data_IF_747690344712
#
_entry.id   IF_747690344712
#
_cell.length_a   1.000
_cell.length_b   1.000
_cell.length_c   1.000
_cell.angle_alpha   90.00
_cell.angle_beta   90.00
_cell.angle_gamma   90.00
#
_symmetry.space_group_name_H-M   'P 1'
#
loop_
_entity.id
_entity.type
_entity.pdbx_description
1 polymer ?
#
# COMPACT_ATOMS: atom_id res chain seq x y z
N UNK A 1 -18.91 -19.57 0.00
CA UNK A 1 -18.55 -19.11 -1.10
C UNK A 1 -18.42 -17.94 -1.54
N UNK A 2 -17.47 -17.43 -2.68
CA UNK A 2 -16.80 -16.25 -2.98
C UNK A 2 -15.39 -16.42 -2.48
N UNK A 3 -14.49 -16.74 -3.39
CA UNK A 3 -13.17 -16.77 -3.13
C UNK A 3 -11.96 -15.53 -3.79
N UNK A 4 -11.60 -14.63 -3.42
CA UNK A 4 -10.80 -13.84 -4.00
C UNK A 4 -9.43 -13.22 -4.41
N UNK A 5 -9.14 -13.05 -5.12
CA UNK A 5 -7.31 -13.40 -5.41
C UNK A 5 -7.30 -12.40 -6.73
N UNK A 6 -6.11 -11.51 -7.10
CA UNK A 6 -5.61 -11.05 -7.88
C UNK A 6 -4.33 -10.65 -7.90
N UNK A 7 -3.31 -10.05 -9.01
CA UNK A 7 -3.50 -8.98 -9.86
C UNK A 7 -1.90 -8.10 -9.68
N UNK A 8 -1.27 -8.63 -10.67
CA UNK A 8 -0.11 -8.15 -10.98
C UNK A 8 0.29 -7.19 -11.94
N UNK A 9 1.84 -6.98 -11.81
CA UNK A 9 2.35 -5.53 -12.69
C UNK A 9 4.25 -5.55 -13.35
N UNK A 10 4.18 -5.17 -13.96
CA UNK A 10 5.94 -4.43 -13.90
C UNK A 10 6.05 -3.76 -14.92
N UNK A 11 7.65 -2.76 -15.14
CA UNK A 11 8.57 -2.44 -15.82
C UNK A 11 9.81 -2.24 -16.59
N UNK A 12 10.01 -2.08 -18.39
CA UNK A 12 11.24 -1.73 -18.74
C UNK A 12 10.88 -0.76 -19.51
N UNK A 13 12.06 -0.05 -19.92
CA UNK A 13 12.38 0.80 -20.36
C UNK A 13 12.31 1.44 -21.53
N UNK A 14 11.63 2.53 -22.74
CA UNK A 14 12.30 2.53 -24.03
C UNK A 14 13.60 2.74 -24.39
N UNK A 15 14.07 1.83 -25.06
CA UNK A 15 15.34 1.40 -25.82
C UNK A 15 16.36 0.67 -24.58
N UNK A 16 17.14 -0.25 -25.23
CA UNK A 16 18.21 -1.22 -25.19
C UNK A 16 17.78 -2.42 -24.34
N UNK A 17 17.93 -3.65 -24.87
CA UNK A 17 17.50 -5.05 -24.49
C UNK A 17 16.99 -5.76 -24.16
N UNK A 18 15.11 -5.42 -24.29
CA UNK A 18 14.49 -7.30 -24.43
C UNK A 18 14.37 -8.01 -22.96
N UNK A 19 14.04 -7.22 -22.13
CA UNK A 19 13.29 -7.88 -20.70
C UNK A 19 11.78 -7.49 -21.25
N UNK A 20 10.84 -8.17 -20.76
CA UNK A 20 9.45 -8.18 -20.49
C UNK A 20 8.60 -7.98 -19.86
N UNK A 21 7.29 -7.88 -19.81
CA UNK A 21 6.93 -6.74 -18.81
C UNK A 21 5.07 -7.38 -19.03
N UNK A 22 5.10 -7.26 -17.91
CA UNK A 22 3.25 -8.33 -17.48
C UNK A 22 2.29 -7.98 -16.54
N UNK A 23 0.98 -7.48 -16.90
CA UNK A 23 0.41 -7.27 -15.75
C UNK A 23 -0.75 -8.57 -15.39
N UNK A 24 -1.46 -8.36 -14.30
CA UNK A 24 -2.56 -9.64 -14.24
C UNK A 24 -3.65 -8.61 -13.41
N UNK A 25 -4.76 -8.60 -13.28
CA UNK A 25 -5.96 -8.10 -12.94
C UNK A 25 -7.67 -8.65 -13.25
N UNK A 26 -8.36 -9.06 -12.27
CA UNK A 26 -9.67 -9.60 -12.49
C UNK A 26 -11.01 -8.47 -13.31
N UNK A 27 -11.82 -9.11 -13.64
CA UNK A 27 -13.23 -8.88 -13.36
C UNK A 27 -14.28 -9.55 -13.43
N UNK A 28 -15.52 -9.07 -12.63
CA UNK A 28 -16.70 -9.60 -12.14
C UNK A 28 -17.06 -9.63 -10.55
N UNK A 29 -18.27 -9.05 -10.30
CA UNK A 29 -18.38 -8.62 -8.70
C UNK A 29 -17.74 -8.07 -8.45
N UNK A 30 -18.18 -6.64 -7.94
CA UNK A 30 -18.65 -5.38 -7.21
C UNK A 30 -17.90 -5.50 -5.44
N UNK A 31 -16.81 -5.44 -5.05
CA UNK A 31 -16.99 -5.08 -3.92
C UNK A 31 -15.91 -3.96 -3.48
N UNK A 32 -16.26 -3.37 -2.54
CA UNK A 32 -15.49 -1.74 -2.02
C UNK A 32 -13.69 -2.39 -2.49
N UNK A 33 -13.32 -3.40 -1.67
CA UNK A 33 -12.09 -3.52 -1.65
C UNK A 33 -11.76 -3.97 -3.27
N UNK A 34 -12.70 -4.26 -4.24
CA UNK A 34 -11.95 -4.44 -5.75
C UNK A 34 -12.04 -3.30 -6.25
N UNK A 35 -12.55 -2.29 -5.93
CA UNK A 35 -12.40 -1.12 -6.64
C UNK A 35 -11.23 -0.42 -6.30
N UNK A 36 -10.82 -0.15 -5.30
CA UNK A 36 -9.06 -0.11 -4.84
C UNK A 36 -8.04 -0.25 -5.66
N UNK A 37 -8.09 -1.70 -5.65
CA UNK A 37 -7.27 -2.76 -6.39
C UNK A 37 -6.90 -2.41 -7.97
N UNK A 38 -8.66 -2.15 -8.58
CA UNK A 38 -8.61 -1.64 -9.56
C UNK A 38 -7.64 -0.34 -10.34
N UNK A 39 -8.21 0.66 -8.78
CA UNK A 39 -7.85 2.00 -8.76
C UNK A 39 -6.53 2.31 -8.93
N UNK A 40 -5.68 1.21 -8.23
CA UNK A 40 -4.18 1.27 -8.31
C UNK A 40 -3.92 0.81 -9.41
N UNK A 41 -4.15 -0.31 -10.15
CA UNK A 41 -3.69 -0.95 -11.32
C UNK A 41 -4.02 -0.05 -12.44
N UNK A 42 -5.32 0.71 -12.67
CA UNK A 42 -5.52 1.69 -13.80
C UNK A 42 -4.27 3.08 -13.33
N UNK A 43 -4.15 3.15 -12.39
CA UNK A 43 -2.93 4.45 -12.42
C UNK A 43 -1.40 4.03 -12.48
N UNK A 44 -1.27 2.67 -11.82
CA UNK A 44 0.42 2.28 -12.53
C UNK A 44 0.29 1.87 -13.71
N UNK A 45 -1.00 1.73 -15.04
CA UNK A 45 -0.85 1.95 -16.44
C UNK A 45 -0.71 3.25 -16.76
N UNK A 46 -1.28 4.57 -16.03
CA UNK A 46 -0.69 5.54 -16.91
C UNK A 46 0.32 6.18 -16.28
N UNK A 47 0.90 5.81 -14.96
CA UNK A 47 2.60 6.11 -14.81
C UNK A 47 3.79 5.36 -15.11
N UNK A 48 3.09 3.80 -15.65
CA UNK A 48 4.25 2.99 -16.43
C UNK A 48 4.41 3.85 -18.03
N UNK A 49 2.81 4.22 -18.67
CA UNK A 49 2.98 4.99 -20.10
C UNK A 49 3.68 5.96 -19.74
N UNK A 50 3.91 6.78 -19.35
CA UNK A 50 4.36 8.35 -19.31
C UNK A 50 5.79 8.15 -18.63
N UNK A 51 5.99 6.97 -17.92
CA UNK A 51 7.99 6.62 -17.49
C UNK A 51 8.36 6.02 -19.05
N UNK A 52 7.66 5.28 -19.77
CA UNK A 52 7.96 4.81 -21.29
C UNK A 52 8.16 3.19 -20.99
N UNK A 53 7.11 2.99 -19.86
CA UNK A 53 7.21 1.29 -19.79
C UNK A 53 6.16 0.98 -20.54
N UNK A 54 6.42 -0.49 -21.00
CA UNK A 54 4.88 -1.26 -22.24
C UNK A 54 4.66 -2.42 -20.93
N UNK A 55 2.96 -2.82 -21.13
CA UNK A 55 2.65 -3.69 -20.55
C UNK A 55 2.16 -5.04 -21.57
N UNK A 56 3.00 -5.91 -21.96
CA UNK A 56 2.76 -6.91 -22.73
C UNK A 56 1.25 -7.91 -22.82
N UNK A 57 0.90 -8.14 -21.25
CA UNK A 57 -0.27 -8.94 -21.20
C UNK A 57 -0.05 -7.99 -20.23
N UNK A 58 -2.59 -8.25 -20.27
CA UNK A 58 -2.82 -8.24 -18.04
C UNK A 58 -3.87 -9.58 -18.21
N UNK A 59 -3.42 -10.46 -17.03
CA UNK A 59 -4.14 -11.47 -17.47
C UNK A 59 -5.19 -11.61 -15.97
N UNK A 60 -6.12 -11.89 -15.99
CA UNK A 60 -7.72 -12.50 -15.26
C UNK A 60 -7.22 -13.96 -14.80
N UNK A 61 -7.60 -14.28 -13.43
CA UNK A 61 -7.73 -15.25 -13.02
C UNK A 61 -8.80 -14.99 -11.39
N UNK A 62 -9.32 -16.28 -11.48
CA UNK A 62 -10.84 -16.49 -10.51
C UNK A 62 -10.64 -17.86 -9.59
N UNK A 63 -10.73 -18.60 -10.52
CA UNK A 63 -10.54 -20.32 -9.89
C UNK A 63 -9.02 -20.52 -10.66
N UNK A 64 -9.09 -20.51 -11.73
CA UNK A 64 -7.25 -21.09 -12.58
C UNK A 64 -6.03 -20.10 -12.90
N UNK A 65 -5.83 -20.67 -11.82
CA UNK A 65 -4.05 -19.82 -11.98
C UNK A 65 -3.32 -20.23 -13.67
N UNK A 66 -3.07 -21.63 -13.62
CA UNK A 66 -2.17 -22.47 -14.60
C UNK A 66 -2.53 -21.89 -15.87
N UNK A 67 -3.77 -21.29 -16.71
CA UNK A 67 -4.17 -20.74 -17.78
C UNK A 67 -3.79 -19.64 -18.16
N UNK A 68 -3.13 -18.44 -17.15
CA UNK A 68 -2.63 -17.24 -17.37
C UNK A 68 -1.32 -17.24 -16.82
N UNK A 69 -0.81 -18.57 -15.85
CA UNK A 69 0.69 -18.82 -16.41
C UNK A 69 1.16 -19.53 -17.64
N UNK A 70 0.61 -20.52 -17.98
CA UNK A 70 0.49 -20.66 -19.53
C UNK A 70 0.79 -19.46 -20.50
N UNK A 71 0.06 -18.76 -20.84
CA UNK A 71 -0.53 -17.76 -21.56
C UNK A 71 0.93 -16.36 -21.54
N UNK A 72 1.81 -16.35 -20.42
CA UNK A 72 2.20 -15.18 -19.82
C UNK A 72 3.84 -16.11 -19.97
N UNK A 73 3.98 -17.66 -19.95
CA UNK A 73 5.22 -18.55 -20.31
C UNK A 73 5.49 -18.29 -21.83
N UNK A 74 4.18 -18.32 -22.51
CA UNK A 74 3.87 -18.50 -24.01
C UNK A 74 4.04 -17.26 -24.53
N UNK A 75 4.33 -16.19 -23.93
CA UNK A 75 4.64 -14.65 -23.92
C UNK A 75 6.41 -14.43 -23.74
N UNK A 76 7.13 -15.27 -23.45
CA UNK A 76 8.27 -15.44 -22.85
C UNK A 76 8.24 -14.12 -21.99
N UNK A 77 8.06 -14.11 -20.79
CA UNK A 77 7.64 -13.75 -19.64
C UNK A 77 8.99 -13.63 -18.97
N UNK A 78 9.67 -12.71 -18.72
CA UNK A 78 10.66 -12.40 -17.56
C UNK A 78 10.79 -11.75 -15.68
N UNK A 79 9.71 -10.21 -15.95
CA UNK A 79 9.47 -9.59 -14.39
C UNK A 79 7.88 -9.55 -14.14
N UNK A 80 7.30 -9.96 -13.35
CA UNK A 80 5.90 -10.08 -12.72
C UNK A 80 5.85 -9.98 -11.63
N UNK A 81 5.65 -8.19 -11.40
CA UNK A 81 5.24 -7.59 -10.09
C UNK A 81 4.01 -8.74 -9.81
N UNK A 82 3.24 -8.55 -7.94
CA UNK A 82 2.20 -9.25 -7.86
C UNK A 82 1.36 -8.95 -6.51
N UNK A 83 -0.36 -8.29 -6.94
CA UNK A 83 -0.98 -8.17 -5.46
C UNK A 83 -1.91 -9.25 -5.29
N UNK A 84 -1.66 -10.54 -4.49
CA UNK A 84 -2.44 -11.28 -4.24
C UNK A 84 -2.75 -11.18 -2.87
N UNK A 85 -3.18 -11.72 -2.25
CA UNK A 85 -2.98 -12.17 -0.75
C UNK A 85 -2.60 -13.81 -0.67
N UNK A 86 -1.92 -13.94 0.87
CA UNK A 86 -1.30 -15.20 1.10
C UNK A 86 -1.91 -16.19 1.09
N UNK A 87 -2.66 -16.56 0.73
CA UNK A 87 -3.29 -17.35 -0.01
C UNK A 87 -3.64 -18.14 -1.43
N UNK A 88 -3.38 -16.82 -1.92
CA UNK A 88 -3.59 -16.78 -3.80
C UNK A 88 -1.62 -17.04 -3.89
N UNK A 89 -0.70 -16.47 -3.15
CA UNK A 89 0.69 -16.27 -3.12
C UNK A 89 0.73 -17.28 -3.36
N UNK A 90 0.89 -18.63 -2.33
CA UNK A 90 0.61 -20.11 -2.14
C UNK A 90 0.64 -20.94 -3.53
N UNK A 91 -0.98 -21.03 -3.93
CA UNK A 91 -1.32 -21.47 -5.07
C UNK A 91 -0.55 -21.03 -5.95
N UNK A 92 -0.20 -19.56 -6.21
CA UNK A 92 0.36 -18.94 -7.72
C UNK A 92 1.57 -19.52 -7.77
N UNK A 93 2.39 -19.38 -6.49
CA UNK A 93 3.95 -19.98 -6.58
C UNK A 93 4.24 -21.19 -6.36
N UNK A 94 3.16 -22.06 -6.24
CA UNK A 94 2.84 -23.17 -6.22
C UNK A 94 3.01 -24.08 -7.73
N UNK A 95 2.02 -23.14 -8.53
CA UNK A 95 1.93 -23.49 -10.01
C UNK A 95 2.77 -22.87 -11.04
N UNK A 96 4.02 -21.66 -10.59
CA UNK A 96 4.93 -20.99 -10.96
C UNK A 96 5.90 -22.05 -11.05
N UNK A 97 5.95 -22.82 -9.48
CA UNK A 97 7.43 -23.61 -9.29
C UNK A 97 6.92 -25.23 -10.95
N UNK A 98 5.50 -25.64 -10.68
CA UNK A 98 5.34 -26.38 -12.22
C UNK A 98 5.62 -25.75 -13.38
N UNK A 99 5.35 -24.80 -13.87
CA UNK A 99 5.39 -24.15 -14.92
C UNK A 99 6.89 -23.84 -14.89
N UNK A 100 7.74 -23.94 -14.10
CA UNK A 100 9.37 -23.30 -14.13
C UNK A 100 9.21 -21.94 -14.57
N UNK A 101 8.97 -20.87 -13.75
CA UNK A 101 8.78 -19.57 -13.86
C UNK A 101 9.11 -18.95 -12.68
N UNK A 102 10.39 -19.54 -11.97
CA UNK A 102 11.43 -19.32 -10.98
C UNK A 102 12.52 -19.37 -11.49
N UNK A 103 13.45 -18.72 -9.83
CA UNK A 103 15.03 -18.32 -10.30
C UNK A 103 15.11 -17.22 -11.32
N UNK A 104 16.29 -17.35 -11.42
CA UNK A 104 17.44 -16.48 -12.36
C UNK A 104 17.00 -15.98 -13.80
N UNK A 105 15.37 -16.62 -14.57
CA UNK A 105 15.16 -16.38 -15.64
C UNK A 105 13.82 -15.00 -15.56
N UNK A 106 12.74 -15.52 -13.93
CA UNK A 106 11.64 -15.00 -13.80
C UNK A 106 12.08 -13.96 -12.58
N UNK A 107 11.69 -12.17 -12.71
CA UNK A 107 11.58 -11.91 -11.26
C UNK A 107 10.63 -11.71 -10.93
N UNK A 108 9.95 -11.75 -9.35
CA UNK A 108 8.77 -11.68 -8.85
C UNK A 108 8.70 -10.60 -7.95
N UNK A 109 8.04 -9.90 -7.63
CA UNK A 109 8.06 -8.38 -6.99
C UNK A 109 6.45 -8.32 -6.14
N UNK A 110 6.06 -8.71 -5.58
CA UNK A 110 4.67 -8.98 -4.58
C UNK A 110 4.62 -8.10 -3.39
N UNK A 111 3.27 -7.47 -3.47
CA UNK A 111 3.32 -7.09 -2.07
C UNK A 111 3.51 -7.69 -0.82
N UNK A 112 3.89 -6.77 -0.18
CA UNK A 112 4.59 -7.51 1.16
C UNK A 112 3.89 -6.99 2.20
N UNK A 113 2.30 -6.73 2.29
CA UNK A 113 1.80 -6.81 3.20
C UNK A 113 0.63 -7.49 4.55
N UNK A 114 1.69 -9.08 4.45
CA UNK A 114 1.32 -10.48 4.37
C UNK A 114 1.82 -10.38 5.36
N UNK A 115 1.18 -11.37 6.92
CA UNK A 115 2.09 -12.42 7.75
C UNK A 115 3.32 -12.48 7.90
N UNK A 116 4.20 -12.44 8.80
CA UNK A 116 5.47 -13.01 9.63
C UNK A 116 5.51 -14.45 9.02
N UNK A 117 6.25 -15.15 7.78
CA UNK A 117 6.31 -16.38 7.66
C UNK A 117 5.21 -17.22 7.07
N UNK A 118 4.29 -16.08 6.65
CA UNK A 118 2.62 -16.71 5.44
C UNK A 118 3.32 -17.95 4.71
N UNK A 119 4.25 -18.16 3.91
CA UNK A 119 4.55 -19.39 3.56
C UNK A 119 4.96 -20.85 4.10
N UNK A 120 4.99 -20.74 5.54
CA UNK A 120 5.32 -22.13 5.97
C UNK A 120 3.77 -22.37 6.65
N UNK A 121 2.25 -21.68 6.13
CA UNK A 121 1.00 -21.89 6.80
C UNK A 121 0.48 -23.11 5.96
N UNK A 122 0.52 -24.17 6.41
CA UNK A 122 0.67 -25.68 5.71
C UNK A 122 -1.12 -25.70 5.83
N UNK A 123 -2.04 -24.96 5.86
CA UNK A 123 -3.73 -25.04 5.67
C UNK A 123 -4.31 -25.60 4.41
N UNK A 124 -3.43 -24.76 3.91
CA UNK A 124 -3.75 -24.68 2.20
C UNK A 124 -2.62 -25.34 1.04
N UNK A 125 -2.32 -26.20 1.29
CA UNK A 125 -0.81 -27.12 0.94
C UNK A 125 -1.73 -28.69 -0.08
N UNK A 126 -2.92 -28.19 -1.13
CA UNK A 126 -3.32 -29.30 -1.46
C UNK A 126 -2.15 -29.78 -2.77
N UNK A 127 -1.22 -28.97 -3.33
CA UNK A 127 -0.91 -29.52 -4.62
C UNK A 127 0.69 -28.99 -4.50
N UNK A 128 1.45 -28.71 -3.46
CA UNK A 128 2.66 -28.15 -3.54
C UNK A 128 3.17 -28.79 -2.60
N UNK A 129 4.56 -29.29 -2.35
CA UNK A 129 5.56 -29.16 -1.09
C UNK A 129 5.76 -27.89 -0.35
N UNK A 130 6.73 -28.03 0.83
CA UNK A 130 7.07 -26.39 0.94
C UNK A 130 8.66 -26.06 0.71
N UNK A 131 9.32 -26.99 0.24
CA UNK A 131 10.42 -26.84 -0.65
C UNK A 131 9.89 -26.29 -2.05
N UNK A 132 9.32 -26.78 -2.52
CA UNK A 132 9.00 -26.27 -3.87
C UNK A 132 8.32 -25.07 -3.74
N UNK A 133 7.63 -24.68 -2.89
CA UNK A 133 7.30 -23.32 -2.83
C UNK A 133 8.46 -22.48 -2.17
N UNK A 134 9.19 -22.86 -1.41
CA UNK A 134 10.32 -22.23 -1.13
C UNK A 134 11.34 -22.14 -1.96
N UNK A 135 11.71 -22.70 -2.98
CA UNK A 135 12.58 -22.88 -4.54
C UNK A 135 11.30 -21.67 -5.56
N UNK A 136 10.32 -21.85 -5.16
CA UNK A 136 10.00 -20.60 -6.20
C UNK A 136 9.61 -19.43 -5.64
N UNK A 137 9.54 -18.93 -4.56
CA UNK A 137 9.78 -17.52 -4.04
C UNK A 137 11.28 -17.31 -3.82
N UNK A 138 12.26 -18.26 -4.11
CA UNK A 138 13.67 -17.22 -3.67
C UNK A 138 13.95 -16.34 -4.49
N UNK A 139 14.70 -15.33 -4.12
CA UNK A 139 14.69 -13.99 -5.14
C UNK A 139 13.13 -13.40 -5.46
N UNK A 140 12.36 -13.38 -4.98
CA UNK A 140 11.22 -12.45 -5.04
C UNK A 140 11.35 -11.31 -4.10
N UNK A 141 11.01 -10.25 -4.24
CA UNK A 141 11.16 -8.57 -3.74
C UNK A 141 9.79 -8.95 -3.49
N UNK A 142 9.66 -8.47 -2.03
CA UNK A 142 8.63 -7.70 -1.50
C UNK A 142 8.16 -5.88 -1.36
N UNK A 143 7.47 -5.41 -1.96
CA UNK A 143 6.98 -3.95 -1.67
C UNK A 143 5.89 -3.90 -0.23
N UNK A 144 6.82 -3.34 0.36
CA UNK A 144 5.79 -2.79 1.37
C UNK A 144 6.11 -1.41 2.11
N UNK A 145 4.93 -1.04 2.92
CA UNK A 145 4.72 0.47 4.20
C UNK A 145 5.82 0.17 5.32
N UNK A 146 7.04 1.07 5.06
CA UNK A 146 7.93 0.74 6.44
C UNK A 146 6.71 1.74 7.57
N UNK A 147 6.37 0.54 8.72
CA UNK A 147 5.90 0.81 9.71
C UNK A 147 6.43 2.22 10.70
N UNK A 148 7.61 2.31 10.89
CA UNK A 148 8.41 3.08 11.60
C UNK A 148 9.58 3.33 10.74
N UNK A 149 10.39 5.14 11.19
CA UNK A 149 11.46 5.16 10.37
C UNK A 149 12.71 4.62 10.77
N UNK A 150 13.64 4.39 10.56
CA UNK A 150 14.87 3.77 10.99
C UNK A 150 15.73 5.09 10.48
N UNK A 151 15.48 6.57 10.69
CA UNK A 151 16.77 7.16 10.21
C UNK A 151 17.57 7.35 12.17
N UNK A 152 16.74 7.69 13.29
CA UNK A 152 17.22 7.96 14.79
C UNK A 152 16.92 8.82 14.49
N UNK A 153 16.11 9.86 13.97
CA UNK A 153 16.16 11.25 14.49
C UNK A 153 15.26 11.35 15.53
N UNK A 154 15.37 12.19 16.06
CA UNK A 154 14.19 13.01 17.11
C UNK A 154 13.26 13.75 16.50
N UNK A 155 11.74 13.08 16.83
CA UNK A 155 10.68 13.44 16.23
C UNK A 155 10.19 14.43 17.18
N UNK A 156 8.55 15.15 17.09
CA UNK A 156 8.17 16.10 17.48
C UNK A 156 7.93 16.02 19.27
N UNK A 157 7.45 14.37 19.46
CA UNK A 157 7.37 14.18 20.80
C UNK A 157 8.34 14.44 22.09
N UNK A 158 9.79 14.49 21.23
CA UNK A 158 10.97 14.36 21.68
C UNK A 158 11.55 13.07 21.74
N UNK A 159 10.82 12.20 21.47
CA UNK A 159 10.98 10.71 21.48
C UNK A 159 11.94 10.48 20.25
N UNK A 160 12.77 9.44 19.76
CA UNK A 160 13.01 8.60 18.73
C UNK A 160 11.81 7.27 18.22
N UNK A 161 11.89 7.16 16.98
CA UNK A 161 10.87 5.98 16.67
C UNK A 161 10.88 4.70 17.50
N UNK A 162 12.27 4.64 17.58
CA UNK A 162 12.75 3.51 18.50
C UNK A 162 12.26 3.15 19.90
N UNK A 163 12.31 4.39 20.75
CA UNK A 163 11.78 4.89 21.93
C UNK A 163 10.18 4.71 21.91
N UNK A 164 9.93 4.97 20.92
CA UNK A 164 8.16 5.46 20.71
C UNK A 164 7.47 3.50 20.32
N UNK A 165 8.96 2.94 19.74
CA UNK A 165 8.30 1.33 19.54
C UNK A 165 8.35 0.61 20.80
N UNK A 166 9.67 0.96 21.77
CA UNK A 166 9.46 0.32 23.29
C UNK A 166 8.19 0.82 24.13
N UNK A 167 7.93 1.89 23.81
CA UNK A 167 7.11 2.86 24.78
C UNK A 167 5.42 2.07 24.49
N UNK A 168 4.90 1.67 22.94
CA UNK A 168 4.24 0.89 22.09
C UNK A 168 4.02 -0.45 22.83
N UNK A 169 5.29 -1.26 22.36
CA UNK A 169 5.28 -2.39 22.68
C UNK A 169 5.19 -2.97 24.23
N UNK A 170 5.30 -2.17 24.87
CA UNK A 170 5.34 -2.28 26.43
C UNK A 170 3.55 -2.00 27.18
N UNK A 171 2.66 -1.55 25.99
CA UNK A 171 1.44 -0.87 26.54
C UNK A 171 0.29 -1.52 25.72
N UNK A 172 0.77 -2.28 24.80
CA UNK A 172 -0.11 -2.52 23.30
C UNK A 172 -0.54 -3.85 23.86
N UNK A 173 -0.24 -4.82 24.73
CA UNK A 173 -0.62 -6.29 25.56
C UNK A 173 0.23 -7.46 24.23
N UNK A 174 -1.08 -8.01 23.97
CA UNK A 174 -1.46 -8.67 22.68
C UNK A 174 -1.51 -9.06 21.26
N UNK A 175 -1.82 -6.95 21.15
CA UNK A 175 -1.98 -6.87 20.24
C UNK A 175 -1.00 -6.33 18.98
N UNK A 176 -0.78 -6.49 17.53
CA UNK A 176 -0.14 -5.51 16.97
C UNK A 176 -0.65 -5.07 15.57
N UNK A 177 -0.74 -3.94 15.81
CA UNK A 177 -1.16 -2.90 14.54
C UNK A 177 -0.17 -2.12 13.61
N UNK A 178 0.25 -2.78 12.53
CA UNK A 178 1.28 -2.03 11.49
C UNK A 178 1.21 -0.59 11.03
N UNK A 179 -0.14 -0.22 11.78
CA UNK A 179 -0.73 1.14 11.51
C UNK A 179 -1.09 2.51 12.75
N UNK A 180 0.28 1.71 13.65
CA UNK A 180 0.14 2.20 14.90
C UNK A 180 0.97 3.41 14.66
N UNK A 181 1.95 3.88 14.25
CA UNK A 181 3.20 5.34 14.06
C UNK A 181 2.55 6.25 12.66
N UNK A 182 1.94 5.41 12.06
CA UNK A 182 0.72 6.36 10.83
C UNK A 182 -0.35 6.83 11.89
N UNK A 183 -0.99 6.85 13.15
CA UNK A 183 -1.81 6.81 13.74
C UNK A 183 -1.31 7.86 14.91
N UNK A 184 -0.48 7.64 15.33
CA UNK A 184 0.23 8.32 15.93
C UNK A 184 0.57 9.94 15.85
N UNK A 185 1.08 9.46 14.58
CA UNK A 185 1.80 10.99 13.76
C UNK A 185 0.74 11.51 13.28
N UNK A 186 -0.78 10.96 12.99
CA UNK A 186 -2.00 11.39 12.65
C UNK A 186 -2.74 12.29 13.77
N UNK A 187 -2.47 12.35 14.79
CA UNK A 187 -2.91 12.52 16.11
C UNK A 187 -1.81 14.25 16.53
N UNK A 188 -0.39 13.85 16.33
CA UNK A 188 0.45 15.00 16.19
C UNK A 188 -0.06 16.35 15.17
N UNK A 189 -0.44 15.82 14.00
CA UNK A 189 -0.60 16.46 12.62
C UNK A 189 -2.21 17.28 13.22
N UNK A 190 -2.99 16.53 13.65
CA UNK A 190 -4.68 17.09 14.15
C UNK A 190 -4.44 18.21 14.96
N UNK A 191 -3.33 17.85 15.74
CA UNK A 191 -3.16 18.83 17.64
C UNK A 191 -2.08 20.38 16.67
N UNK A 192 -1.13 20.24 16.00
CA UNK A 192 -0.53 21.30 15.03
C UNK A 192 -1.38 21.69 14.46
N UNK A 193 -2.64 21.59 13.26
CA UNK A 193 -3.31 21.98 13.02
C UNK A 193 -4.34 23.03 13.51
N UNK A 194 -4.89 22.16 14.47
CA UNK A 194 -5.79 22.84 16.24
C UNK A 194 -4.83 24.21 16.15
N UNK A 195 -3.45 23.90 16.29
CA UNK A 195 -2.78 24.95 17.36
C UNK A 195 -2.66 25.96 16.34
N UNK A 196 -2.53 25.92 14.91
CA UNK A 196 -2.09 27.19 13.81
C UNK A 196 -3.31 27.61 13.84
N UNK A 197 -4.58 26.76 13.53
CA UNK A 197 -5.94 27.47 13.19
C UNK A 197 -6.79 28.25 14.79
N UNK A 198 -6.39 28.06 16.09
CA UNK A 198 -6.47 28.64 17.41
C UNK A 198 -5.73 30.20 17.35
N UNK A 199 -4.72 30.17 16.79
CA UNK A 199 -3.55 31.55 16.26
C UNK A 199 -4.28 32.43 15.54
N UNK A 200 -4.28 31.76 14.55
CA UNK A 200 -4.65 32.27 13.12
C UNK A 200 -6.38 33.25 13.30
N UNK A 201 -7.03 32.34 13.74
CA UNK A 201 -8.49 32.76 13.61
C UNK A 201 -8.71 33.82 13.99
N UNK A 202 -8.18 34.24 15.18
CA UNK A 202 -7.92 35.76 15.88
C UNK A 202 -8.04 37.14 15.23
N UNK A 203 -7.08 36.61 14.16
CA UNK A 203 -6.50 37.74 13.17
C UNK A 203 -8.02 38.35 12.21
N UNK A 204 -8.98 37.13 12.12
CA UNK A 204 -10.49 37.73 11.45
C UNK A 204 -11.35 38.01 11.69
N UNK A 205 -11.24 37.31 13.33
CA UNK A 205 -12.68 37.14 14.03
C UNK A 205 -11.93 37.27 15.41
N UNK A 206 -12.00 38.93 16.12
CA UNK A 206 -10.72 38.92 17.16
C UNK A 206 -11.23 38.18 17.95
N UNK A 207 -12.55 38.09 18.31
CA UNK A 207 -13.13 37.10 19.53
C UNK A 207 -13.78 35.80 19.51
N UNK A 208 -13.59 35.22 18.30
CA UNK A 208 -13.58 34.06 18.17
C UNK A 208 -12.42 32.72 18.81
N UNK A 209 -12.75 31.77 19.57
CA UNK A 209 -11.74 30.93 19.98
C UNK A 209 -12.07 29.43 19.00
N UNK A 210 -11.37 28.58 19.50
CA UNK A 210 -11.50 27.01 19.14
C UNK A 210 -12.93 26.63 19.60
N UNK A 211 -13.79 27.26 20.80
CA UNK A 211 -14.88 27.15 21.86
C UNK A 211 -15.73 27.78 20.73
N UNK A 212 -15.56 28.61 19.48
CA UNK A 212 -16.78 29.22 18.74
C UNK A 212 -16.56 28.70 17.69
N UNK A 213 -16.08 27.19 17.01
CA UNK A 213 -16.07 26.59 15.97
C UNK A 213 -17.69 26.04 15.47
N UNK A 214 -17.67 26.60 14.07
CA UNK A 214 -19.18 25.92 13.77
C UNK A 214 -18.74 25.25 12.22
N UNK A 215 -19.67 24.01 12.19
CA UNK A 215 -19.87 23.37 11.55
C UNK A 215 -20.67 23.81 10.04
N UNK A 216 -19.64 24.30 8.95
CA UNK A 216 -20.17 24.56 7.48
C UNK A 216 -20.28 26.23 7.75
N UNK A 217 -18.81 26.79 8.00
CA UNK A 217 -18.39 27.94 8.20
C UNK A 217 -17.26 28.04 7.58
N UNK A 218 -17.22 28.65 6.01
CA UNK A 218 -15.85 28.80 5.16
C UNK A 218 -14.65 29.14 5.75
N UNK A 219 -14.43 29.96 6.52
CA UNK A 219 -13.56 30.41 7.30
C UNK A 219 -12.93 29.41 8.27
N UNK A 220 -13.93 28.47 8.95
CA UNK A 220 -13.12 27.34 9.97
C UNK A 220 -12.31 26.20 8.74
N UNK A 221 -13.27 26.07 7.59
CA UNK A 221 -13.01 25.27 6.74
C UNK A 221 -11.68 25.37 6.28
N UNK A 222 -11.62 26.52 5.50
CA UNK A 222 -10.35 27.13 4.98
C UNK A 222 -9.04 27.39 5.85
N UNK A 223 -9.37 27.86 7.07
CA UNK A 223 -8.34 27.79 7.93
C UNK A 223 -7.39 26.07 8.43
N UNK A 224 -8.73 25.34 8.37
CA UNK A 224 -7.93 24.34 8.79
C UNK A 224 -7.56 23.22 7.73
N UNK A 225 -8.08 23.82 6.32
CA UNK A 225 -7.31 22.98 5.12
C UNK A 225 -5.91 23.74 4.97
N UNK A 226 -5.66 24.99 5.31
CA UNK A 226 -4.47 25.96 5.16
C UNK A 226 -3.65 25.32 6.40
N UNK A 227 -4.43 25.13 7.55
CA UNK A 227 -3.66 24.50 8.65
C UNK A 227 -2.67 23.21 8.39
N UNK A 228 -3.45 22.48 7.88
CA UNK A 228 -3.10 20.66 7.20
C UNK A 228 -1.98 20.93 6.40
N UNK A 229 -2.35 21.55 5.07
CA UNK A 229 -1.18 21.87 4.10
C UNK A 229 0.19 22.29 4.46
N UNK A 230 -0.11 23.30 5.34
CA UNK A 230 1.41 23.77 6.16
C UNK A 230 1.99 23.40 7.28
N UNK A 231 1.13 22.12 7.46
CA UNK A 231 1.74 21.38 8.51
C UNK A 231 2.66 20.07 8.06
N UNK A 232 4.38 20.49 8.44
CA UNK A 232 5.18 19.48 8.48
C UNK A 232 5.86 18.82 9.80
N UNK A 233 6.15 17.99 10.02
CA UNK A 233 6.90 17.88 11.16
C UNK A 233 7.87 16.66 10.82
N UNK A 234 9.12 15.96 11.92
CA UNK A 234 9.36 14.86 12.16
C UNK A 234 8.27 13.97 12.97
N UNK A 235 8.18 12.98 12.26
CA UNK A 235 7.43 11.78 12.71
C UNK A 235 7.74 10.76 13.26
N UNK A 236 6.90 9.69 14.20
CA UNK A 236 8.07 8.33 13.91
C UNK A 236 7.84 7.83 12.65
N UNK A 237 7.10 8.05 11.61
CA UNK A 237 6.73 7.33 10.52
C UNK A 237 7.75 8.12 9.45
N UNK A 238 8.60 9.12 10.11
CA UNK A 238 9.02 9.76 9.26
C UNK A 238 8.51 11.17 9.00
N UNK A 239 9.49 12.24 8.16
CA UNK A 239 8.71 13.88 7.68
C UNK A 239 7.20 13.66 7.64
N UNK A 240 6.49 14.07 8.16
CA UNK A 240 4.73 13.95 8.01
C UNK A 240 4.62 15.47 6.98
N UNK A 241 4.53 14.96 5.76
CA UNK A 241 3.85 15.99 4.93
C UNK A 241 2.78 15.89 4.18
N UNK A 242 1.70 16.42 4.24
CA UNK A 242 0.38 16.24 3.83
C UNK A 242 0.09 17.12 2.28
N UNK A 243 0.18 15.91 1.42
CA UNK A 243 0.40 16.79 -0.21
C UNK A 243 -1.02 17.41 -0.92
N UNK A 244 -0.41 18.08 -1.87
CA UNK A 244 -1.86 19.11 -1.94
C UNK A 244 -3.17 18.59 -2.38
N UNK A 245 -2.91 17.08 -3.26
CA UNK A 245 -3.93 16.82 -3.81
C UNK A 245 -5.08 16.34 -2.20
N UNK A 246 -4.68 16.27 -1.00
CA UNK A 246 -5.64 15.90 0.27
C UNK A 246 -7.51 16.49 0.12
N UNK A 247 -7.97 15.85 0.29
CA UNK A 247 -9.45 16.60 0.42
C UNK A 247 -10.20 15.91 1.10
N UNK A 248 -10.90 16.84 2.28
CA UNK A 248 -11.99 16.10 3.20
C UNK A 248 -13.09 15.60 2.36
N UNK A 249 -13.37 14.78 2.19
CA UNK A 249 -14.61 13.79 1.87
C UNK A 249 -15.57 14.09 2.65
N UNK A 250 -16.16 15.09 2.70
CA UNK A 250 -17.76 15.30 3.16
C UNK A 250 -18.71 14.54 2.88
N UNK A 251 -19.27 13.76 2.92
CA UNK A 251 -19.95 12.70 2.22
C UNK A 251 -21.40 13.23 2.70
N UNK A 252 -21.77 14.00 2.19
CA UNK A 252 -23.61 14.50 2.63
C UNK A 252 -24.16 13.20 3.58
N UNK A 253 -25.06 13.79 4.69
CA UNK A 253 -25.88 12.66 5.16
C UNK A 253 -27.07 12.71 4.53
N UNK A 254 -27.29 11.35 3.52
CA UNK A 254 -27.91 11.41 2.77
C UNK A 254 -29.93 11.90 3.98
N UNK A 255 -30.77 12.40 3.84
CA UNK A 255 -32.05 12.93 4.32
C UNK A 255 -32.95 11.49 3.73
#
# INVERSE_FOLDING_TARGET
MSRVGFLGYAMTRKKENSHRLYMCNRSVELDEKLQQELEAHNRLVADLDILGFHVVETQSFANEVSSALSKLKEKDVRIILGNFNESWAREIFCEAYKFGMYGRKYQWLIMGTYSNNWWLDSVEFQNCSLEELSEALEGCILTDLLPLSTNGEITISGNTAEEYRLEYDNLRGGDYSRFHGYTYDGIWTMALAIQHVALRIRHYRKNDTMKNFRYRDELWEQLFLQALKNTSFEGVTLICILHPKFRMFYKEPRR
#
